data_IF_117628313314
#
_entry.id   IF_117628313314
#
_cell.length_a   1.000
_cell.length_b   1.000
_cell.length_c   1.000
_cell.angle_alpha   90.00
_cell.angle_beta   90.00
_cell.angle_gamma   90.00
#
_symmetry.space_group_name_H-M   'P 1'
#
loop_
_entity.id
_entity.type
_entity.pdbx_description
1 polymer ?
#
# COMPACT_ATOMS: atom_id res chain seq x y z
N UNK A 1 -3.38 -13.49 -9.18
CA UNK A 1 -4.27 -13.83 -7.51
C UNK A 1 -4.83 -12.88 -7.67
N UNK A 2 -5.51 -12.98 -6.48
CA UNK A 2 -6.79 -11.39 -6.36
C UNK A 2 -6.39 -11.37 -4.68
N UNK A 3 -6.01 -10.15 -4.57
CA UNK A 3 -5.84 -9.29 -2.91
C UNK A 3 -6.78 -7.98 -2.72
N UNK A 4 -6.65 -7.84 -2.02
CA UNK A 4 -7.71 -6.77 -1.53
C UNK A 4 -7.02 -5.41 -0.85
N UNK A 5 -6.95 -4.75 -1.50
CA UNK A 5 -6.34 -3.23 -0.93
C UNK A 5 -7.58 -2.11 -0.15
N UNK A 6 -7.62 -2.02 1.63
CA UNK A 6 -8.32 -1.04 2.00
C UNK A 6 -7.74 0.27 2.34
N UNK A 7 -7.89 1.34 1.78
CA UNK A 7 -7.31 2.95 2.34
C UNK A 7 -7.83 3.35 3.10
N UNK A 8 -7.64 4.26 4.23
CA UNK A 8 -7.98 5.54 5.20
C UNK A 8 -7.46 6.45 5.13
N UNK A 9 -8.23 7.39 5.44
CA UNK A 9 -7.99 8.92 5.51
C UNK A 9 -7.75 9.54 4.07
N UNK A 10 -6.91 10.33 3.98
CA UNK A 10 -6.72 10.46 2.44
C UNK A 10 -6.30 9.36 1.68
N UNK A 11 -5.87 8.74 2.20
CA UNK A 11 -5.81 7.45 0.41
C UNK A 11 -7.24 7.26 -0.19
N UNK A 12 -8.08 6.88 1.54
CA UNK A 12 -9.50 6.76 0.85
C UNK A 12 -10.20 7.22 -0.09
N UNK A 13 -9.58 8.97 0.21
CA UNK A 13 -10.31 9.95 -0.60
C UNK A 13 -10.08 9.51 -2.06
N UNK A 14 -8.42 9.16 -2.38
CA UNK A 14 -7.86 9.17 -3.81
C UNK A 14 -8.04 7.74 -4.37
N UNK A 15 -7.93 6.66 -3.22
CA UNK A 15 -8.19 4.74 -3.39
C UNK A 15 -9.69 4.60 -3.60
N UNK A 16 -10.84 5.16 -2.84
CA UNK A 16 -11.91 4.84 -2.30
C UNK A 16 -11.34 4.07 -1.10
N UNK A 17 -12.56 3.40 -0.66
CA UNK A 17 -12.62 2.53 0.91
C UNK A 17 -11.59 1.19 0.68
N UNK A 18 -12.02 0.44 -0.24
CA UNK A 18 -10.85 -0.81 -0.59
C UNK A 18 -11.33 -1.14 -2.02
N UNK A 19 -10.55 -2.05 -2.70
CA UNK A 19 -10.25 -2.31 -3.90
C UNK A 19 -9.92 -3.74 -4.35
N UNK A 20 -10.72 -4.73 -4.87
CA UNK A 20 -9.76 -5.69 -5.37
C UNK A 20 -8.71 -5.97 -6.80
N UNK A 21 -7.66 -6.16 -6.24
CA UNK A 21 -6.71 -6.39 -7.46
C UNK A 21 -6.16 -7.37 -7.80
N UNK A 22 -6.03 -7.68 -8.99
CA UNK A 22 -5.57 -8.74 -9.91
C UNK A 22 -4.23 -8.91 -9.84
N UNK A 23 -3.10 -9.53 -9.24
CA UNK A 23 -1.79 -8.73 -9.47
C UNK A 23 -0.95 -10.60 -9.52
N UNK A 24 -0.15 -10.60 -10.29
CA UNK A 24 1.10 -11.44 -10.56
C UNK A 24 1.38 -12.37 -9.36
N UNK A 25 1.23 -13.85 -9.21
CA UNK A 25 2.07 -14.68 -8.51
C UNK A 25 3.34 -14.25 -8.27
N UNK A 26 2.99 -14.10 -6.99
CA UNK A 26 4.59 -13.44 -6.57
C UNK A 26 4.99 -12.61 -6.01
N UNK A 27 3.55 -11.66 -6.72
CA UNK A 27 4.12 -10.17 -6.23
C UNK A 27 4.35 -10.06 -4.82
N UNK A 28 5.10 -8.44 -4.65
CA UNK A 28 5.13 -8.33 -3.21
C UNK A 28 4.14 -7.05 -2.49
N UNK A 29 4.86 -7.07 -1.36
CA UNK A 29 4.19 -5.25 -1.18
C UNK A 29 4.57 -4.17 -1.63
N UNK A 30 5.40 -4.25 -2.15
CA UNK A 30 6.55 -3.03 -2.58
C UNK A 30 5.93 -3.17 -4.05
N UNK A 31 6.17 -4.72 -4.79
CA UNK A 31 5.31 -4.39 -6.41
C UNK A 31 3.63 -3.85 -6.31
N UNK A 32 2.92 -4.24 -5.42
CA UNK A 32 1.53 -3.69 -5.28
C UNK A 32 1.45 -2.34 -5.12
N UNK A 33 2.29 -1.97 -3.94
CA UNK A 33 2.04 -0.60 -3.87
C UNK A 33 2.53 0.41 -5.14
N UNK A 34 3.75 -0.23 -5.76
CA UNK A 34 4.28 0.63 -7.07
C UNK A 34 2.93 0.14 -8.08
N UNK A 35 2.40 -0.17 -7.91
CA UNK A 35 1.52 -0.99 -9.27
C UNK A 35 0.08 0.31 -8.86
N UNK A 36 -0.40 -0.20 -7.63
CA UNK A 36 -1.17 1.38 -7.20
C UNK A 36 -0.62 2.88 -7.70
N UNK A 37 0.21 3.38 -7.80
CA UNK A 37 0.68 4.70 -7.83
C UNK A 37 1.01 4.51 -9.64
N UNK A 38 1.46 3.55 -10.26
CA UNK A 38 1.66 3.74 -11.56
C UNK A 38 -0.07 3.94 -11.53
N UNK A 39 -1.14 3.26 -11.59
CA UNK A 39 -2.74 3.68 -11.35
C UNK A 39 -2.90 5.23 -11.45
N UNK A 40 -2.54 5.42 -10.08
CA UNK A 40 -2.79 6.67 -9.14
C UNK A 40 -1.23 8.05 -9.16
N UNK A 41 -1.36 8.76 -9.85
CA UNK A 41 -0.15 9.92 -9.69
C UNK A 41 -0.18 10.67 -7.80
N UNK A 42 -1.72 10.77 -7.62
CA UNK A 42 -2.23 11.31 -5.72
C UNK A 42 -1.48 10.54 -5.25
N UNK A 43 -1.80 9.12 -5.54
CA UNK A 43 -1.50 7.81 -4.26
C UNK A 43 0.25 7.78 -4.11
N UNK A 44 1.33 7.99 -5.47
CA UNK A 44 2.11 8.03 -5.15
C UNK A 44 3.06 9.01 -4.97
N UNK A 45 2.46 10.39 -5.13
CA UNK A 45 2.94 11.55 -4.95
C UNK A 45 3.30 11.73 -3.58
N UNK A 46 1.97 10.55 -2.40
CA UNK A 46 1.61 10.66 -0.96
C UNK A 46 2.66 9.84 -0.32
N UNK A 47 2.37 8.74 -1.33
CA UNK A 47 2.61 7.56 -0.27
C UNK A 47 4.10 7.17 -0.36
N UNK A 48 5.19 7.75 -1.66
CA UNK A 48 5.93 7.61 -2.27
C UNK A 48 7.00 9.22 -1.65
N UNK A 49 8.28 8.83 -1.27
CA UNK A 49 9.29 10.13 -0.97
C UNK A 49 9.95 10.44 -2.72
N UNK A 50 10.13 12.06 -2.43
CA UNK A 50 11.21 12.17 -3.68
C UNK A 50 12.46 11.49 -3.99
N UNK A 51 12.95 10.39 -3.43
CA UNK A 51 13.54 9.72 -3.57
C UNK A 51 12.99 8.49 -4.39
N UNK A 52 12.26 8.46 -4.21
CA UNK A 52 11.00 6.84 -4.98
C UNK A 52 10.92 6.11 -4.18
N UNK A 53 11.22 6.18 -2.89
CA UNK A 53 10.91 4.72 -1.75
C UNK A 53 9.83 5.71 -0.97
N UNK A 54 9.19 4.11 -0.49
CA UNK A 54 7.93 4.12 0.38
C UNK A 54 8.37 5.47 1.76
N UNK A 55 7.07 6.30 2.14
CA UNK A 55 7.29 7.35 3.02
C UNK A 55 7.57 6.27 4.54
N UNK A 56 8.31 6.67 4.81
CA UNK A 56 8.75 5.62 6.39
C UNK A 56 7.67 6.41 7.50
N UNK A 57 6.74 6.88 7.25
CA UNK A 57 5.27 7.54 7.90
C UNK A 57 3.64 6.58 7.80
N UNK A 58 4.25 6.09 6.00
CA UNK A 58 3.08 5.23 5.69
C UNK A 58 3.01 4.35 6.40
N UNK A 59 1.71 4.08 7.32
CA UNK A 59 1.36 2.24 8.52
C UNK A 59 0.95 1.77 7.15
N UNK A 60 1.48 0.26 7.32
CA UNK A 60 0.77 -0.51 6.35
C UNK A 60 0.43 -2.01 7.81
N UNK A 61 -0.79 -2.60 7.24
CA UNK A 61 -0.95 -3.83 7.72
C UNK A 61 -1.48 -4.98 6.77
N UNK A 62 -0.73 -6.38 6.95
CA UNK A 62 -1.58 -7.23 6.00
C UNK A 62 -2.21 -8.14 7.01
N UNK A 63 -3.61 -8.43 6.72
CA UNK A 63 -4.54 -9.30 7.19
C UNK A 63 -4.35 -9.02 9.23
N UNK A 64 -4.59 -7.61 9.13
CA UNK A 64 -4.69 -6.73 10.33
C UNK A 64 -3.35 -7.30 11.48
N UNK A 65 -2.36 -7.38 10.58
CA UNK A 65 -0.91 -6.94 11.45
C UNK A 65 0.23 -6.13 10.71
N UNK A 66 0.25 -5.86 11.23
CA UNK A 66 1.30 -4.20 10.72
C UNK A 66 2.89 -5.19 10.66
N UNK A 67 3.16 -3.70 9.44
CA UNK A 67 4.70 -4.39 9.07
C UNK A 67 5.26 -3.43 8.36
N UNK A 68 6.50 -3.16 8.82
CA UNK A 68 7.38 -2.32 8.84
C UNK A 68 7.87 -1.41 7.09
N UNK A 69 7.43 -0.82 6.97
CA UNK A 69 7.39 0.08 6.18
C UNK A 69 9.17 0.09 5.29
N UNK A 70 9.90 0.19 6.21
CA UNK A 70 11.47 -0.29 5.83
C UNK A 70 11.57 -1.43 5.36
N UNK A 71 11.03 -2.49 6.61
CA UNK A 71 12.19 -3.83 6.31
C UNK A 71 11.01 -5.01 5.63
N UNK A 72 9.71 -4.50 5.68
CA UNK A 72 9.06 -5.88 5.46
C UNK A 72 8.45 -5.64 3.93
N UNK A 73 8.62 -4.77 2.68
CA UNK A 73 8.36 -4.65 1.58
C UNK A 73 8.39 -5.71 0.35
N UNK A 74 9.52 -6.31 1.15
CA UNK A 74 9.28 -7.84 0.03
C UNK A 74 8.69 -9.38 0.08
N UNK A 75 7.91 -9.34 1.74
CA UNK A 75 6.95 -9.70 1.93
C UNK A 75 6.35 -10.44 0.54
N UNK A 76 6.05 -11.77 0.13
CA UNK A 76 5.22 -11.75 -0.99
C UNK A 76 3.49 -12.17 -0.43
N UNK A 77 2.71 -11.51 -1.40
CA UNK A 77 1.53 -11.64 -1.22
C UNK A 77 1.06 -12.92 -1.21
N UNK A 78 0.03 -13.52 -0.55
CA UNK A 78 -0.66 -14.75 -1.11
C UNK A 78 -2.47 -14.25 -1.62
N UNK A 79 -2.86 -15.34 -2.50
CA UNK A 79 -4.03 -15.60 -2.86
C UNK A 79 -5.16 -14.54 -1.42
N UNK A 80 -6.09 -13.64 -1.98
CA UNK A 80 -7.00 -13.22 -0.31
C UNK A 80 -6.79 -12.21 0.33
N UNK A 81 -4.97 -12.02 0.33
CA UNK A 81 -4.62 -11.33 1.41
C UNK A 81 -5.24 -9.54 1.42
N UNK A 82 -5.06 -9.72 2.32
CA UNK A 82 -5.49 -8.13 2.60
C UNK A 82 -4.59 -6.74 3.30
N UNK A 83 -4.76 -5.91 2.20
CA UNK A 83 -3.56 -4.89 2.28
C UNK A 83 -3.95 -3.25 2.89
N UNK A 84 -3.80 -3.03 4.12
CA UNK A 84 -4.78 -1.78 4.53
C UNK A 84 -3.85 -0.74 4.63
N UNK A 85 -4.07 0.42 3.97
CA UNK A 85 -2.57 1.42 4.20
C UNK A 85 -3.12 2.65 4.41
N UNK A 86 -2.29 3.25 5.36
CA UNK A 86 -2.65 4.47 5.89
C UNK A 86 -1.44 5.26 6.09
N UNK A 87 -2.20 6.37 5.62
CA UNK A 87 -1.47 7.93 5.27
C UNK A 87 -0.54 8.72 6.74
N UNK A 88 0.56 8.99 6.47
CA UNK A 88 1.26 9.21 7.34
C UNK A 88 0.51 10.68 8.02
N UNK A 89 0.46 10.86 9.50
CA UNK A 89 -0.59 11.56 10.42
C UNK A 89 0.17 12.95 10.42
N UNK A 90 -0.25 14.03 9.88
CA UNK A 90 0.69 15.30 10.27
C UNK A 90 0.29 15.95 11.59
N UNK A 91 1.28 16.39 11.98
CA UNK A 91 1.61 16.98 12.97
C UNK A 91 2.18 16.09 14.37
N UNK A 92 2.28 14.95 14.37
CA UNK A 92 2.28 13.23 15.02
C UNK A 92 1.82 12.75 15.51
#
# INVERSE_FOLDING_TARGET
MLVKVRAFAQFREILGKEMDMNIPEGSTVLSLLKSIGASSPAFREQAFSGSGGLNDYVLLMINKKRIDPLNDLSIPLNEGDELAIFPPVAGG
#
